data_IF_463323847000
#
_entry.id   IF_463323847000
#
_cell.length_a   1.000
_cell.length_b   1.000
_cell.length_c   1.000
_cell.angle_alpha   90.00
_cell.angle_beta   90.00
_cell.angle_gamma   90.00
#
_symmetry.space_group_name_H-M   'P 1'
#
loop_
_entity.id
_entity.type
_entity.pdbx_description
1 polymer ?
#
# COMPACT_ATOMS: atom_id res chain seq x y z
N UNK A 1 47.94 26.80 -11.56
CA UNK A 1 46.73 25.31 -11.82
C UNK A 1 46.75 24.72 -10.89
N UNK A 2 45.82 24.59 -9.65
CA UNK A 2 45.85 23.80 -8.60
C UNK A 2 45.84 22.28 -8.70
N UNK A 3 46.13 21.30 -8.18
CA UNK A 3 45.99 20.19 -8.22
C UNK A 3 44.27 19.54 -8.69
N UNK A 4 43.13 20.57 -8.10
CA UNK A 4 42.25 19.65 -8.62
C UNK A 4 41.64 20.18 -9.79
N UNK A 5 41.95 21.47 -10.45
CA UNK A 5 41.82 21.80 -11.99
C UNK A 5 42.87 20.87 -12.97
N UNK A 6 43.89 19.98 -12.49
CA UNK A 6 44.72 18.95 -13.66
C UNK A 6 43.88 17.88 -13.15
N UNK A 7 43.82 17.30 -12.12
CA UNK A 7 42.56 15.88 -12.21
C UNK A 7 41.02 16.11 -12.96
N UNK A 8 40.42 17.13 -12.65
CA UNK A 8 39.36 17.32 -13.48
C UNK A 8 39.70 17.34 -15.28
N UNK A 9 40.82 18.03 -15.37
CA UNK A 9 41.42 18.10 -16.82
C UNK A 9 41.70 16.40 -17.68
N UNK A 10 42.47 15.71 -16.41
CA UNK A 10 43.03 14.14 -17.21
C UNK A 10 41.79 13.78 -16.83
N UNK A 11 40.32 13.75 -15.93
CA UNK A 11 39.15 12.81 -16.05
C UNK A 11 38.64 13.55 -17.29
N UNK A 12 38.35 14.46 -17.69
CA UNK A 12 37.81 15.19 -19.25
C UNK A 12 38.67 14.74 -20.19
N UNK A 13 39.80 14.45 -20.36
CA UNK A 13 40.96 13.95 -21.66
C UNK A 13 40.44 11.93 -21.98
N UNK A 14 40.42 11.72 -20.35
CA UNK A 14 40.15 10.04 -20.20
C UNK A 14 37.85 9.72 -20.49
N UNK A 15 37.92 10.64 -21.00
CA UNK A 15 36.29 10.53 -21.27
C UNK A 15 35.30 10.30 -20.17
N UNK A 16 36.00 10.51 -18.44
CA UNK A 16 35.44 10.01 -17.40
C UNK A 16 34.38 10.94 -16.84
N UNK A 17 33.08 11.18 -16.93
CA UNK A 17 32.14 11.82 -16.57
C UNK A 17 32.47 12.11 -15.07
N UNK A 18 32.22 13.65 -15.05
CA UNK A 18 32.51 14.16 -13.71
C UNK A 18 31.33 13.33 -12.73
N UNK A 19 32.16 12.45 -11.69
CA UNK A 19 31.33 12.07 -10.84
C UNK A 19 30.12 13.16 -9.75
N UNK A 20 29.36 13.14 -10.07
CA UNK A 20 27.94 14.79 -9.58
C UNK A 20 28.38 13.76 -8.16
N UNK A 21 28.42 14.67 -7.11
CA UNK A 21 28.52 13.98 -6.07
C UNK A 21 27.05 13.97 -5.72
N UNK A 22 26.78 12.64 -4.56
CA UNK A 22 25.52 12.79 -4.44
C UNK A 22 24.46 14.06 -3.67
N UNK A 23 25.57 14.81 -3.01
CA UNK A 23 25.34 15.93 -2.37
C UNK A 23 24.89 16.41 -2.75
N UNK A 24 24.91 16.65 -4.17
CA UNK A 24 24.73 17.94 -5.22
C UNK A 24 22.76 17.48 -5.93
N UNK A 25 22.63 16.09 -5.64
CA UNK A 25 21.38 15.58 -6.32
C UNK A 25 20.16 15.91 -5.39
N UNK A 26 18.97 16.67 -6.03
CA UNK A 26 17.99 16.93 -5.09
C UNK A 26 16.91 16.41 -5.84
N UNK A 27 15.74 15.23 -4.62
CA UNK A 27 14.91 14.23 -5.25
C UNK A 27 14.28 14.42 -4.27
N UNK A 28 12.64 14.42 -4.62
CA UNK A 28 11.76 13.94 -3.89
C UNK A 28 11.59 12.42 -4.03
N UNK A 29 10.44 12.27 -2.42
CA UNK A 29 10.04 10.81 -2.23
C UNK A 29 9.49 10.09 -3.82
N UNK A 30 10.31 9.45 -3.84
CA UNK A 30 9.43 7.98 -4.62
C UNK A 30 9.58 6.73 -4.45
N UNK A 31 8.54 5.69 -5.21
CA UNK A 31 8.45 4.59 -4.28
C UNK A 31 8.31 3.69 -5.98
N UNK A 32 8.95 4.37 -7.18
CA UNK A 32 9.04 3.97 -8.49
C UNK A 32 10.68 3.62 -8.20
N UNK A 33 11.03 2.62 -8.73
CA UNK A 33 12.35 2.09 -9.48
C UNK A 33 12.91 2.75 -9.85
N UNK A 34 13.94 3.98 -9.60
CA UNK A 34 15.02 4.67 -10.30
C UNK A 34 16.42 4.00 -10.46
N UNK A 35 17.26 3.84 -11.44
CA UNK A 35 18.57 2.95 -11.21
C UNK A 35 19.33 4.50 -10.56
N UNK A 36 19.16 5.43 -10.63
CA UNK A 36 20.15 6.66 -9.87
C UNK A 36 20.05 6.73 -8.40
N UNK A 37 18.59 6.25 -7.92
CA UNK A 37 18.63 5.65 -6.47
C UNK A 37 19.51 4.58 -5.87
N UNK A 38 19.84 3.98 -6.62
CA UNK A 38 20.75 2.66 -6.02
C UNK A 38 22.20 3.28 -6.08
N UNK A 39 22.67 4.36 -6.89
CA UNK A 39 23.56 5.04 -6.60
C UNK A 39 24.09 6.33 -5.37
N UNK A 40 22.67 6.18 -5.34
CA UNK A 40 22.95 7.02 -3.80
C UNK A 40 22.74 5.95 -2.53
N UNK A 41 21.77 4.93 -2.86
CA UNK A 41 22.07 4.03 -1.57
C UNK A 41 23.47 3.45 -1.24
N UNK A 42 23.90 3.21 -2.75
CA UNK A 42 25.34 2.39 -2.21
C UNK A 42 26.17 3.88 -1.74
N UNK A 43 26.30 5.24 -1.98
CA UNK A 43 27.36 5.94 -1.73
C UNK A 43 26.76 5.90 0.05
N UNK A 44 25.15 6.38 0.25
CA UNK A 44 25.27 6.20 1.81
C UNK A 44 25.47 5.16 2.87
N UNK A 45 25.19 3.86 1.92
CA UNK A 45 25.85 2.44 2.81
C UNK A 45 27.59 3.25 3.02
N UNK A 46 28.38 3.06 1.57
CA UNK A 46 29.76 3.44 2.23
C UNK A 46 30.44 4.65 3.13
N UNK A 47 29.40 5.19 2.98
CA UNK A 47 29.73 6.28 4.30
C UNK A 47 29.38 6.34 5.77
N UNK A 48 28.82 4.76 5.51
CA UNK A 48 27.84 4.51 7.29
C UNK A 48 26.76 4.83 7.37
N UNK A 49 25.79 5.07 6.47
CA UNK A 49 24.78 5.45 6.95
C UNK A 49 23.48 4.44 6.54
N UNK A 50 22.86 3.60 7.72
CA UNK A 50 22.39 2.52 7.46
C UNK A 50 20.58 2.92 7.16
N UNK A 51 20.26 2.37 5.58
CA UNK A 51 19.19 2.57 5.51
C UNK A 51 18.23 2.14 5.29
N UNK A 52 18.54 0.83 6.33
CA UNK A 52 17.64 -0.57 6.55
C UNK A 52 18.35 -1.71 5.53
N UNK A 53 17.20 -2.78 5.60
CA UNK A 53 17.77 -4.39 5.38
C UNK A 53 16.69 -4.82 3.86
N UNK A 54 16.48 -3.53 3.14
CA UNK A 54 15.85 -3.97 2.04
C UNK A 54 16.21 -4.00 0.55
N UNK A 55 15.56 -4.13 -0.26
CA UNK A 55 16.07 -5.30 -1.71
C UNK A 55 16.20 -6.79 -1.63
N UNK A 56 16.67 -7.31 -2.77
CA UNK A 56 17.19 -8.71 -2.84
C UNK A 56 18.19 -9.51 -2.68
N UNK A 57 19.31 -8.39 -2.23
CA UNK A 57 19.82 -8.83 -0.58
C UNK A 57 19.89 -8.41 0.23
N UNK A 58 18.73 -7.70 0.55
CA UNK A 58 18.67 -7.15 2.74
C UNK A 58 20.15 -6.15 2.87
N UNK A 59 20.33 -5.37 1.90
CA UNK A 59 21.14 -4.62 1.98
C UNK A 59 21.19 -3.08 2.37
N UNK A 60 19.95 -2.93 1.73
CA UNK A 60 19.12 -1.80 1.89
C UNK A 60 19.26 -0.51 0.40
N UNK A 61 19.25 -1.75 -0.86
CA UNK A 61 19.74 -1.06 -1.88
C UNK A 61 18.62 -1.67 -3.14
N UNK A 62 17.46 -0.70 -2.80
CA UNK A 62 16.19 -1.43 -4.07
C UNK A 62 15.79 -0.48 -4.57
N UNK A 63 16.73 0.47 -4.65
CA UNK A 63 16.21 1.62 -6.15
C UNK A 63 15.10 2.46 -5.94
N UNK A 64 14.93 2.51 -4.78
CA UNK A 64 13.49 3.38 -4.16
C UNK A 64 13.64 4.81 -3.14
N UNK A 65 13.31 5.80 -3.19
CA UNK A 65 13.86 6.93 -2.71
C UNK A 65 13.07 7.04 -1.70
N UNK A 66 12.58 6.21 -0.97
CA UNK A 66 11.71 6.55 0.60
C UNK A 66 12.30 7.67 1.83
N UNK A 67 11.53 7.20 2.57
CA UNK A 67 11.50 8.58 3.69
C UNK A 67 12.70 7.97 4.61
N UNK A 68 13.56 6.84 4.66
CA UNK A 68 14.66 6.42 5.32
C UNK A 68 15.64 6.75 4.36
N UNK A 69 15.50 6.45 2.79
CA UNK A 69 16.64 7.16 2.23
C UNK A 69 16.68 8.53 1.96
N UNK A 70 15.31 9.19 1.85
CA UNK A 70 15.34 10.78 2.13
C UNK A 70 16.21 11.48 3.11
N UNK A 71 16.08 10.68 4.54
CA UNK A 71 16.31 11.29 5.49
C UNK A 71 17.73 10.96 5.60
N UNK A 72 18.10 9.38 5.16
CA UNK A 72 20.09 9.93 5.44
C UNK A 72 20.50 10.51 4.51
N UNK A 73 20.01 10.73 3.18
CA UNK A 73 20.64 11.95 2.10
C UNK A 73 20.77 13.16 2.27
N UNK A 74 19.07 13.23 2.92
CA UNK A 74 19.77 15.10 3.90
C UNK A 74 20.67 15.06 4.90
N UNK A 75 20.53 13.71 6.04
CA UNK A 75 21.47 13.81 6.69
C UNK A 75 23.18 13.94 6.30
N UNK A 76 23.16 13.45 5.44
CA UNK A 76 25.20 13.11 4.56
C UNK A 76 24.91 14.56 3.78
N UNK A 77 24.42 15.48 3.64
CA UNK A 77 24.12 17.15 2.67
C UNK A 77 24.24 17.61 3.62
N UNK A 78 23.53 17.39 5.17
CA UNK A 78 23.88 18.59 6.30
C UNK A 78 25.02 17.99 7.28
N UNK A 79 25.45 16.88 6.46
CA UNK A 79 26.95 16.56 7.13
C UNK A 79 26.62 16.11 9.03
N UNK A 80 25.44 15.52 9.38
CA UNK A 80 24.86 14.94 10.28
C UNK A 80 25.85 13.59 10.38
N UNK A 81 26.72 13.11 11.47
CA UNK A 81 27.39 12.06 11.52
C UNK A 81 26.57 10.73 11.79
N UNK A 82 26.95 9.52 10.78
CA UNK A 82 25.79 8.29 10.62
C UNK A 82 24.99 7.53 11.72
N UNK A 83 26.21 7.67 13.29
CA UNK A 83 25.62 7.40 14.60
C UNK A 83 24.36 8.23 15.05
N UNK A 84 24.88 9.64 14.87
CA UNK A 84 24.00 10.85 15.08
C UNK A 84 21.99 10.48 14.13
N UNK A 85 22.08 9.95 12.76
CA UNK A 85 21.38 9.61 12.36
C UNK A 85 20.96 8.33 12.53
N UNK A 86 21.76 7.14 12.77
CA UNK A 86 21.09 6.30 12.97
C UNK A 86 20.12 6.09 14.35
N UNK A 87 20.42 7.14 15.21
CA UNK A 87 19.70 6.93 16.70
C UNK A 87 18.40 7.92 16.17
N UNK A 88 18.69 8.66 15.59
CA UNK A 88 17.15 9.92 15.25
C UNK A 88 16.33 9.17 13.91
N UNK A 89 17.02 7.78 12.95
CA UNK A 89 16.55 7.98 11.83
C UNK A 89 14.59 7.90 11.68
N UNK A 90 13.95 6.95 12.59
CA UNK A 90 12.71 7.22 12.54
C UNK A 90 12.04 8.52 12.42
N UNK A 91 12.54 9.23 13.53
CA UNK A 91 12.12 10.68 13.47
C UNK A 91 12.02 11.59 12.61
N UNK A 92 13.30 11.45 11.57
CA UNK A 92 13.97 12.49 11.14
C UNK A 92 13.18 11.83 9.79
N UNK A 93 12.84 10.62 9.35
CA UNK A 93 12.30 9.90 8.14
C UNK A 93 10.87 9.91 8.14
N UNK A 94 10.13 10.32 9.33
CA UNK A 94 9.06 10.57 9.65
C UNK A 94 8.78 11.74 9.72
N UNK A 95 9.16 13.02 9.40
CA UNK A 95 9.00 14.57 8.68
C UNK A 95 8.81 14.71 7.75
N UNK A 96 9.07 13.46 6.87
CA UNK A 96 9.20 13.48 5.06
C UNK A 96 8.33 12.59 4.57
N UNK A 97 7.31 11.97 5.98
CA UNK A 97 5.89 11.36 5.52
C UNK A 97 4.87 12.48 5.77
N UNK A 98 4.93 13.62 6.75
CA UNK A 98 4.31 13.96 7.16
C UNK A 98 4.07 15.55 6.00
N UNK A 99 4.67 15.54 4.77
CA UNK A 99 4.59 16.59 4.17
C UNK A 99 3.62 16.29 2.81
N UNK A 100 3.22 15.05 2.77
CA UNK A 100 2.31 14.60 1.77
C UNK A 100 0.61 15.18 2.29
N UNK A 101 0.13 15.54 1.48
CA UNK A 101 -1.56 16.32 1.74
C UNK A 101 -2.07 14.73 1.46
N UNK A 102 -2.78 14.72 2.78
CA UNK A 102 -3.79 13.33 2.78
C UNK A 102 -5.16 14.22 2.98
N UNK A 103 -5.52 15.42 3.07
CA UNK A 103 -6.82 15.83 3.00
C UNK A 103 -7.71 15.53 2.38
N UNK A 104 -7.41 15.19 1.09
CA UNK A 104 -8.77 14.12 0.52
C UNK A 104 -8.51 13.31 -0.12
N UNK A 105 -8.81 11.84 0.29
CA UNK A 105 -8.54 10.45 -0.09
C UNK A 105 -10.08 9.99 -1.08
N UNK A 106 -10.56 10.55 -1.35
CA UNK A 106 -12.00 10.03 -1.80
C UNK A 106 -11.69 9.63 -3.36
N UNK A 107 -10.81 9.84 -3.86
CA UNK A 107 -9.92 8.75 -5.07
C UNK A 107 -9.91 7.34 -4.93
N UNK A 108 -9.24 7.44 -3.63
CA UNK A 108 -8.76 6.30 -3.02
C UNK A 108 -10.22 5.31 -2.42
N UNK A 109 -11.22 6.23 -2.53
CA UNK A 109 -12.64 5.43 -2.01
C UNK A 109 -12.43 5.11 -0.33
N UNK A 110 -11.53 6.05 0.05
CA UNK A 110 -10.95 5.75 1.61
C UNK A 110 -12.36 6.27 2.53
N UNK A 111 -12.64 4.99 3.42
CA UNK A 111 -13.75 5.74 4.25
C UNK A 111 -13.43 4.87 5.24
N UNK A 112 -14.20 5.27 6.82
CA UNK A 112 -14.43 4.63 7.98
C UNK A 112 -15.28 2.96 7.82
N UNK A 113 -15.20 2.03 8.38
CA UNK A 113 -16.11 0.58 8.45
C UNK A 113 -16.83 0.79 10.01
N UNK A 114 -18.14 0.80 9.66
CA UNK A 114 -19.38 0.91 10.65
C UNK A 114 -18.43 -0.26 11.74
N UNK A 115 -18.96 0.21 13.15
CA UNK A 115 -18.47 -0.86 14.27
C UNK A 115 -17.89 -0.10 15.40
N UNK A 116 -16.83 -0.71 16.08
CA UNK A 116 -16.50 -0.21 17.25
C UNK A 116 -15.21 0.15 17.24
N UNK A 117 -14.39 -0.54 16.04
CA UNK A 117 -13.04 -0.42 16.21
C UNK A 117 -12.93 0.39 14.89
N UNK A 118 -11.27 1.39 15.07
CA UNK A 118 -11.03 1.90 14.18
C UNK A 118 -10.31 1.56 13.06
N UNK A 119 -11.47 1.39 12.21
CA UNK A 119 -11.00 0.21 10.85
C UNK A 119 -11.40 1.18 9.40
N UNK A 120 -10.63 0.89 8.76
CA UNK A 120 -10.68 1.71 7.33
C UNK A 120 -10.99 0.74 6.10
N UNK A 121 -11.53 1.18 4.97
CA UNK A 121 -11.55 0.63 3.55
C UNK A 121 -11.23 1.18 2.22
N UNK A 122 -10.30 1.00 1.26
CA UNK A 122 -9.98 1.82 0.21
C UNK A 122 -10.35 0.87 -1.01
N UNK A 123 -9.86 1.57 -2.01
CA UNK A 123 -9.03 1.37 -3.28
C UNK A 123 -7.22 1.26 -2.75
N UNK A 124 -6.78 0.81 -4.03
CA UNK A 124 -5.19 0.82 -3.37
C UNK A 124 -4.67 2.34 -3.58
N UNK A 125 -4.08 2.51 -2.41
CA UNK A 125 -3.72 4.04 -2.39
C UNK A 125 -1.96 3.69 -2.81
N UNK A 126 -1.57 4.52 -3.10
CA UNK A 126 -0.61 4.62 -3.87
C UNK A 126 0.65 5.19 -2.95
N UNK A 127 1.82 4.66 -2.94
CA UNK A 127 3.17 4.20 -2.16
C UNK A 127 3.30 5.39 -1.84
N UNK A 128 3.53 6.86 -2.16
CA UNK A 128 3.82 8.18 -1.73
C UNK A 128 2.96 8.48 -0.82
N UNK A 129 1.56 8.46 -0.97
CA UNK A 129 0.68 8.66 0.45
C UNK A 129 0.05 7.51 1.08
N UNK A 130 0.57 6.37 0.96
CA UNK A 130 0.21 5.01 2.13
C UNK A 130 0.51 5.77 3.51
N UNK A 131 2.32 6.00 3.42
CA UNK A 131 2.96 6.23 5.01
C UNK A 131 2.68 7.21 5.57
N UNK A 132 1.54 8.63 5.35
CA UNK A 132 0.93 9.51 6.08
C UNK A 132 -0.13 9.17 5.88
N UNK A 133 -1.13 8.34 5.14
CA UNK A 133 -1.84 7.84 5.79
C UNK A 133 -2.21 6.98 6.95
N UNK A 134 -1.08 6.00 7.10
CA UNK A 134 -0.87 5.24 8.17
C UNK A 134 -0.71 5.59 9.40
N UNK A 135 -0.03 7.07 8.92
CA UNK A 135 0.05 7.66 10.57
C UNK A 135 -0.75 8.63 10.98
N UNK A 136 -1.23 9.20 9.88
CA UNK A 136 -2.86 10.35 10.42
C UNK A 136 -3.92 9.64 10.33
N UNK A 137 -4.45 8.20 10.65
CA UNK A 137 -5.44 7.65 11.03
C UNK A 137 -5.20 6.26 12.12
N UNK A 138 -3.85 6.23 12.24
CA UNK A 138 -3.03 4.89 13.18
C UNK A 138 -3.20 3.86 12.81
N UNK A 139 -2.76 3.26 11.48
CA UNK A 139 -2.97 2.45 10.67
C UNK A 139 -2.23 1.28 11.57
N UNK A 140 -2.24 0.14 11.56
CA UNK A 140 -1.38 -0.60 12.77
C UNK A 140 -1.50 -2.30 11.98
N UNK A 141 -2.26 -2.48 10.65
CA UNK A 141 -2.89 -3.75 10.33
C UNK A 141 -3.33 -3.33 8.62
N UNK A 142 -2.33 -3.79 7.23
CA UNK A 142 -2.98 -3.69 6.17
C UNK A 142 -3.86 -4.93 5.40
N UNK A 143 -4.91 -5.04 5.24
CA UNK A 143 -5.00 -6.11 4.55
C UNK A 143 -5.22 -6.42 3.58
N UNK A 144 -4.55 -6.29 2.31
CA UNK A 144 -4.63 -6.57 0.79
C UNK A 144 -4.68 -7.79 0.00
N UNK A 145 -5.81 -7.68 -1.00
CA UNK A 145 -6.39 -8.93 -1.08
C UNK A 145 -5.87 -8.70 -2.95
N UNK A 146 -5.38 -7.89 -3.28
CA UNK A 146 -5.06 -7.65 -4.83
C UNK A 146 -3.56 -8.31 -5.26
N UNK A 147 -2.69 -9.14 -5.02
CA UNK A 147 -1.77 -9.76 -5.19
C UNK A 147 -0.67 -9.42 -4.08
N UNK A 148 -0.16 -10.68 -3.64
CA UNK A 148 1.16 -10.60 -2.88
C UNK A 148 2.42 -9.91 -3.07
N UNK A 149 2.94 -10.03 -4.47
CA UNK A 149 4.20 -9.93 -4.84
C UNK A 149 4.20 -8.72 -6.04
N UNK A 150 5.22 -7.96 -6.34
CA UNK A 150 5.67 -7.42 -7.43
C UNK A 150 5.15 -7.90 -8.97
N UNK A 151 5.76 -9.21 -8.92
CA UNK A 151 4.96 -10.34 -10.02
C UNK A 151 4.18 -10.57 -10.34
N UNK A 152 3.14 -10.68 -8.90
CA UNK A 152 1.97 -11.28 -9.17
C UNK A 152 0.86 -10.28 -10.25
N UNK A 153 0.63 -11.10 -10.76
CA UNK A 153 -0.75 -11.14 -12.11
C UNK A 153 -1.76 -10.23 -12.11
N UNK A 154 -2.10 -10.24 -10.75
CA UNK A 154 -3.24 -9.71 -10.07
C UNK A 154 -3.48 -7.85 -10.28
N UNK A 155 -1.79 -7.30 -10.13
CA UNK A 155 -2.05 -6.08 -9.82
C UNK A 155 -2.30 -5.56 -11.52
N UNK A 156 -2.48 -6.92 -12.30
CA UNK A 156 -2.83 -5.75 -13.65
C UNK A 156 -4.40 -4.96 -14.06
N UNK A 157 -4.55 -4.53 -14.28
CA UNK A 157 -5.41 -3.15 -14.13
C UNK A 157 -5.89 -2.30 -12.95
N UNK A 158 -5.08 -2.78 -12.00
CA UNK A 158 -4.97 -1.46 -10.71
C UNK A 158 -4.88 -0.07 -11.39
N UNK A 159 -5.49 0.63 -10.61
CA UNK A 159 -5.12 2.33 -11.03
C UNK A 159 -3.83 2.99 -10.03
N UNK A 160 -3.43 2.24 -9.10
CA UNK A 160 -2.44 2.41 -8.43
C UNK A 160 -0.79 1.47 -9.12
N UNK A 161 0.00 2.07 -8.75
CA UNK A 161 1.27 1.46 -9.37
C UNK A 161 2.00 0.63 -7.95
N UNK A 162 1.42 1.02 -6.69
CA UNK A 162 1.75 0.27 -5.24
C UNK A 162 1.92 -1.12 -5.27
N UNK A 163 3.21 -1.99 -5.83
CA UNK A 163 3.21 -3.44 -5.42
C UNK A 163 3.59 -3.78 -3.93
N UNK A 164 2.79 -5.25 -4.19
CA UNK A 164 3.17 -6.11 -2.94
C UNK A 164 4.09 -5.70 -2.23
N UNK A 165 5.55 -5.74 -2.55
CA UNK A 165 6.65 -5.98 -1.74
C UNK A 165 6.85 -4.26 -1.77
N UNK A 166 6.64 -3.27 -2.36
CA UNK A 166 6.64 -1.95 -1.97
C UNK A 166 5.25 -1.94 -0.70
N UNK A 167 4.25 -2.11 -0.91
CA UNK A 167 3.76 -1.82 0.67
C UNK A 167 3.75 -2.71 2.23
N UNK A 168 4.58 -3.70 1.63
CA UNK A 168 5.04 -4.99 2.63
C UNK A 168 6.05 -3.80 3.29
N UNK A 169 6.77 -3.41 2.56
CA UNK A 169 8.68 -2.24 3.19
C UNK A 169 7.75 -1.05 3.34
N UNK A 170 6.89 -0.57 3.03
CA UNK A 170 5.90 0.89 4.00
C UNK A 170 5.64 0.66 5.04
N UNK A 171 5.26 -0.59 4.97
CA UNK A 171 3.96 -0.92 6.44
C UNK A 171 6.09 -1.61 7.57
N UNK A 172 6.64 -2.33 7.23
CA UNK A 172 7.48 -2.41 7.86
C UNK A 172 8.71 -0.96 8.33
N UNK A 173 8.78 0.26 7.42
CA UNK A 173 9.16 1.57 7.58
C UNK A 173 8.06 2.21 8.78
N UNK A 174 6.77 1.71 8.63
CA UNK A 174 5.93 2.47 9.67
C UNK A 174 5.26 1.52 10.69
N UNK A 175 6.00 0.79 11.06
CA UNK A 175 5.51 0.33 12.41
C UNK A 175 3.56 -0.33 11.90
N UNK A 176 4.02 -0.79 11.21
CA UNK A 176 2.43 -1.58 10.40
C UNK A 176 2.81 -3.09 10.36
N UNK A 177 1.42 -4.32 10.40
CA UNK A 177 1.91 -5.44 10.09
C UNK A 177 1.01 -5.60 8.36
N UNK A 178 1.41 -5.79 7.43
CA UNK A 178 1.18 -6.19 6.35
C UNK A 178 0.53 -7.98 6.40
N UNK A 179 -0.93 -7.87 5.65
CA UNK A 179 -1.47 -9.21 5.44
C UNK A 179 -1.75 -9.73 4.53
N UNK A 180 -1.43 -10.53 3.66
CA UNK A 180 -2.18 -10.78 2.42
C UNK A 180 -3.23 -11.83 2.55
N UNK A 181 -4.15 -11.27 1.63
CA UNK A 181 -5.42 -12.22 2.12
C UNK A 181 -5.80 -12.99 0.67
N UNK A 182 -5.23 -14.25 0.04
CA UNK A 182 -5.76 -14.69 -1.01
C UNK A 182 -6.73 -14.89 -1.66
N UNK A 183 -7.84 -13.08 -1.85
CA UNK A 183 -9.19 -13.22 -2.38
C UNK A 183 -9.52 -13.15 -3.59
N UNK A 184 -9.11 -14.01 -4.27
CA UNK A 184 -9.60 -14.42 -5.81
C UNK A 184 -10.86 -13.73 -6.08
N UNK A 185 -10.67 -13.12 -7.28
CA UNK A 185 -11.68 -11.77 -7.91
C UNK A 185 -11.97 -13.58 -9.12
N UNK A 186 -11.52 -14.75 -9.51
CA UNK A 186 -11.60 -15.02 -10.18
C UNK A 186 -12.69 -16.38 -9.65
N UNK A 187 -13.47 -17.30 -10.61
CA UNK A 187 -14.25 -18.60 -10.51
C UNK A 187 -13.97 -19.57 -9.69
N UNK A 188 -12.69 -19.52 -8.87
CA UNK A 188 -12.54 -20.52 -8.16
C UNK A 188 -12.98 -20.56 -6.57
N UNK A 189 -13.81 -19.68 -5.89
CA UNK A 189 -14.12 -19.56 -4.39
C UNK A 189 -14.79 -21.17 -4.15
N UNK A 190 -13.56 -21.91 -3.65
CA UNK A 190 -14.12 -22.88 -2.79
C UNK A 190 -13.62 -22.91 -1.15
N UNK A 191 -13.74 -23.62 -0.99
CA UNK A 191 -13.61 -24.11 1.09
C UNK A 191 -12.45 -22.31 1.41
N UNK A 192 -12.00 -22.11 0.27
CA UNK A 192 -10.97 -21.14 1.01
C UNK A 192 -11.22 -19.77 0.66
N UNK A 193 -12.87 -19.40 0.59
CA UNK A 193 -13.53 -18.34 0.87
C UNK A 193 -13.83 -17.87 2.20
N UNK A 194 -14.27 -19.02 2.77
CA UNK A 194 -14.67 -19.22 4.18
C UNK A 194 -13.37 -18.89 5.34
N UNK A 195 -12.47 -19.09 4.77
CA UNK A 195 -11.36 -18.96 5.61
C UNK A 195 -10.66 -17.63 5.46
N UNK A 196 -10.85 -17.08 4.13
CA UNK A 196 -10.38 -15.57 4.16
C UNK A 196 -10.92 -14.70 4.44
N UNK A 197 -12.66 -15.12 4.89
CA UNK A 197 -13.84 -14.26 5.51
C UNK A 197 -12.84 -14.32 7.12
N UNK A 198 -12.60 -15.12 7.75
CA UNK A 198 -12.21 -15.51 8.88
C UNK A 198 -11.16 -14.87 9.06
N UNK A 199 -10.26 -15.17 8.23
CA UNK A 199 -8.93 -14.62 8.42
C UNK A 199 -9.69 -12.79 8.51
N UNK A 200 -9.81 -12.43 7.64
CA UNK A 200 -10.04 -10.78 7.12
C UNK A 200 -10.73 -10.49 9.18
N UNK A 201 -12.01 -11.36 9.06
CA UNK A 201 -12.71 -10.68 10.60
C UNK A 201 -11.82 -10.32 11.54
N UNK A 202 -10.57 -11.70 11.89
CA UNK A 202 -9.92 -11.69 13.37
C UNK A 202 -9.04 -10.22 12.90
N UNK A 203 -8.49 -10.32 11.82
CA UNK A 203 -7.37 -9.12 12.05
C UNK A 203 -8.63 -7.72 11.91
N UNK A 204 -9.53 -7.30 11.55
CA UNK A 204 -10.22 -5.92 11.24
C UNK A 204 -11.05 -6.39 13.23
N UNK A 205 -10.84 -7.59 13.73
CA UNK A 205 -11.36 -7.19 15.46
C UNK A 205 -10.07 -6.95 16.31
N UNK A 206 -9.05 -6.84 15.71
CA UNK A 206 -7.72 -5.68 16.06
C UNK A 206 -7.79 -4.68 15.88
N UNK A 207 -8.56 -4.17 15.60
CA UNK A 207 -8.99 -2.76 15.06
C UNK A 207 -7.98 -1.71 14.17
N UNK A 208 -7.52 -0.50 14.15
CA UNK A 208 -6.50 -0.09 13.77
C UNK A 208 -6.10 -0.78 11.95
N UNK A 209 -6.77 -0.74 11.23
CA UNK A 209 -6.59 -2.01 10.29
C UNK A 209 -7.60 -1.24 8.92
N UNK A 210 -6.72 -0.99 7.85
CA UNK A 210 -6.48 -0.78 6.27
C UNK A 210 -7.01 -2.03 6.02
N UNK A 211 -8.65 -2.00 5.42
CA UNK A 211 -8.54 -2.94 3.95
C UNK A 211 -8.50 -2.56 2.68
N UNK A 212 -8.22 -2.92 1.91
CA UNK A 212 -8.11 -2.94 0.40
C UNK A 212 -7.96 -4.21 -0.50
N UNK A 213 -8.92 -3.74 -2.12
CA UNK A 213 -8.16 -4.56 -2.95
C UNK A 213 -7.46 -3.50 -4.16
N UNK A 214 -7.19 -3.83 -5.29
CA UNK A 214 -6.92 -2.81 -6.38
C UNK A 214 -8.05 -1.60 -6.76
N UNK A 215 -9.48 -2.27 -6.17
CA UNK A 215 -10.71 -0.95 -6.97
C UNK A 215 -11.30 -0.26 -5.41
N UNK A 216 -11.13 -1.18 -4.37
CA UNK A 216 -11.60 -1.08 -3.26
C UNK A 216 -13.14 -1.48 -3.05
N UNK A 217 -14.01 -1.84 -4.27
CA UNK A 217 -15.22 -2.49 -4.80
C UNK A 217 -15.59 -3.62 -4.47
N UNK A 218 -15.04 -4.68 -5.46
CA UNK A 218 -15.52 -5.95 -5.05
C UNK A 218 -15.53 -6.93 -3.96
N UNK A 219 -13.88 -7.23 -3.67
CA UNK A 219 -13.46 -7.99 -2.94
C UNK A 219 -13.60 -7.03 -1.64
N UNK A 220 -13.29 -6.00 -1.65
CA UNK A 220 -13.29 -4.65 -0.20
C UNK A 220 -14.22 -4.87 -0.02
N UNK A 221 -15.75 -4.61 -0.38
CA UNK A 221 -16.86 -4.41 -0.51
C UNK A 221 -17.46 -6.09 0.56
N UNK A 222 -17.02 -7.34 -0.52
CA UNK A 222 -17.71 -8.53 0.11
C UNK A 222 -16.97 -8.77 1.34
N UNK A 223 -15.58 -8.67 1.79
CA UNK A 223 -15.27 -9.14 2.89
C UNK A 223 -15.62 -8.17 4.32
N UNK A 224 -15.32 -6.77 4.08
CA UNK A 224 -16.06 -5.27 4.73
C UNK A 224 -17.41 -5.85 5.19
N UNK A 225 -18.34 -6.25 4.00
CA UNK A 225 -20.21 -6.42 4.06
C UNK A 225 -19.84 -8.20 5.29
N UNK A 226 -19.42 -8.74 4.93
CA UNK A 226 -19.52 -10.14 6.11
C UNK A 226 -18.82 -9.91 7.15
N UNK A 227 -18.04 -8.82 7.35
CA UNK A 227 -17.28 -8.80 8.74
C UNK A 227 -18.46 -8.25 9.30
N UNK A 228 -19.31 -7.08 8.90
CA UNK A 228 -20.15 -6.19 9.29
C UNK A 228 -21.36 -7.31 9.81
N UNK A 229 -21.70 -7.79 8.75
CA UNK A 229 -23.12 -9.10 9.33
C UNK A 229 -22.46 -9.92 10.22
N UNK A 230 -21.29 -10.86 10.31
CA UNK A 230 -20.98 -11.60 11.54
C UNK A 230 -20.43 -11.41 12.80
N UNK A 231 -20.32 -9.78 13.04
CA UNK A 231 -20.29 -9.38 14.01
C UNK A 231 -21.43 -8.34 14.97
N UNK A 232 -22.59 -8.46 13.80
CA UNK A 232 -23.75 -7.91 14.30
C UNK A 232 -23.75 -6.33 14.31
N UNK A 233 -22.44 -5.33 13.52
CA UNK A 233 -22.60 -4.01 13.29
C UNK A 233 -23.59 -3.56 12.44
N UNK A 234 -23.82 -4.14 11.46
CA UNK A 234 -24.89 -3.77 10.15
C UNK A 234 -25.60 -5.27 9.78
N UNK A 235 -27.03 -5.42 10.84
CA UNK A 235 -28.04 -6.49 10.65
C UNK A 235 -29.61 -6.25 9.83
N UNK A 236 -29.19 -5.43 8.94
CA UNK A 236 -30.51 -4.76 8.38
C UNK A 236 -29.68 -5.34 6.92
N UNK A 237 -30.41 -6.06 6.05
CA UNK A 237 -29.90 -6.19 4.47
C UNK A 237 -29.89 -5.41 3.90
N UNK A 238 -30.34 -4.57 3.44
CA UNK A 238 -30.46 -3.79 2.41
C UNK A 238 -29.99 -2.64 2.51
N UNK A 239 -29.08 -2.37 4.03
CA UNK A 239 -28.15 -1.09 4.39
C UNK A 239 -26.91 -1.77 3.98
N UNK A 240 -26.65 -2.97 4.65
CA UNK A 240 -25.47 -3.41 4.69
C UNK A 240 -25.30 -3.93 2.63
N UNK A 241 -26.28 -4.11 1.88
CA UNK A 241 -26.17 -4.45 0.56
C UNK A 241 -25.96 -3.14 0.44
N UNK A 242 -26.33 -1.75 0.48
CA UNK A 242 -25.82 -0.75 -0.02
C UNK A 242 -24.64 -0.08 0.55
N UNK A 243 -24.41 -0.50 1.75
CA UNK A 243 -22.80 -0.29 2.04
C UNK A 243 -21.82 -0.93 1.04
N UNK A 244 -21.90 -2.03 1.26
CA UNK A 244 -20.91 -3.10 1.03
C UNK A 244 -20.77 -2.78 -0.77
N UNK A 245 -22.04 -2.79 -1.45
CA UNK A 245 -21.97 -2.15 -3.11
C UNK A 245 -21.71 -0.78 -3.28
N UNK A 246 -22.01 -0.06 -2.74
CA UNK A 246 -21.58 1.98 -2.94
C UNK A 246 -20.49 1.98 -4.44
N UNK A 247 -19.95 0.95 -4.24
CA UNK A 247 -18.44 1.58 -5.03
C UNK A 247 -18.08 0.36 -6.08
N UNK A 248 -19.34 -0.76 -6.46
CA UNK A 248 -19.16 -1.76 -7.14
C UNK A 248 -20.12 -1.29 -8.72
N UNK A 249 -20.41 -2.35 -9.32
CA UNK A 249 -21.40 -1.98 -10.54
C UNK A 249 -22.06 -3.39 -10.01
N UNK A 250 -22.38 -3.83 -9.26
CA UNK A 250 -23.52 -5.24 -9.31
C UNK A 250 -24.68 -5.30 -9.42
N UNK A 251 -25.13 -4.04 -9.25
CA UNK A 251 -26.65 -3.75 -9.35
C UNK A 251 -27.15 -3.30 -10.87
N UNK A 252 -25.77 -3.11 -11.33
CA UNK A 252 -25.52 -3.13 -13.01
C UNK A 252 -25.91 -4.56 -13.51
N UNK A 253 -25.27 -5.00 -13.24
CA UNK A 253 -24.86 -6.71 -13.34
C UNK A 253 -26.24 -7.78 -12.82
N UNK A 254 -27.07 -7.21 -12.15
CA UNK A 254 -27.86 -8.27 -11.35
C UNK A 254 -28.97 -7.31 -12.74
N UNK A 255 -29.27 -6.21 -12.74
CA UNK A 255 -30.02 -5.89 -14.02
C UNK A 255 -29.60 -6.10 -15.38
N UNK A 256 -29.20 -6.63 -15.18
CA UNK A 256 -28.46 -7.13 -17.01
C UNK A 256 -28.10 -8.67 -17.14
N UNK A 257 -29.28 -9.30 -15.68
CA UNK A 257 -28.67 -10.43 -15.56
C UNK A 257 -27.71 -11.61 -15.45
N UNK A 258 -26.44 -10.82 -15.57
CA UNK A 258 -24.95 -11.26 -15.51
C UNK A 258 -24.53 -11.46 -14.00
N UNK A 259 -25.27 -11.35 -12.70
CA UNK A 259 -24.24 -11.14 -11.86
C UNK A 259 -24.74 -12.76 -11.30
N UNK A 260 -25.60 -13.25 -11.17
CA UNK A 260 -25.12 -14.25 -10.58
C UNK A 260 -24.70 -15.60 -11.09
N UNK A 261 -24.24 -15.26 -11.98
CA UNK A 261 -23.56 -16.42 -13.33
C UNK A 261 -22.34 -16.19 -13.13
N UNK A 262 -21.57 -15.27 -12.19
CA UNK A 262 -20.05 -14.67 -11.68
C UNK A 262 -19.14 -14.79 -10.35
N UNK A 263 -18.48 -14.73 -10.08
CA UNK A 263 -17.83 -14.72 -9.12
C UNK A 263 -18.31 -13.88 -8.05
N UNK A 264 -18.97 -12.73 -8.19
CA UNK A 264 -19.29 -11.33 -7.39
C UNK A 264 -20.45 -11.95 -6.71
N UNK A 265 -21.44 -13.11 -7.04
CA UNK A 265 -22.38 -13.15 -5.99
C UNK A 265 -21.87 -14.11 -4.98
N UNK A 266 -20.59 -15.16 -5.09
CA UNK A 266 -19.82 -15.36 -4.07
C UNK A 266 -19.81 -14.35 -3.06
N UNK A 267 -19.11 -13.37 -3.38
CA UNK A 267 -18.70 -11.90 -2.23
C UNK A 267 -19.64 -12.12 -1.75
N UNK A 268 -21.05 -11.75 -2.32
CA UNK A 268 -22.26 -10.94 -1.46
C UNK A 268 -22.84 -12.07 -0.85
N UNK A 269 -22.69 -13.45 -1.44
CA UNK A 269 -23.10 -14.59 -0.39
C UNK A 269 -22.74 -14.60 1.35
N UNK A 270 -21.76 -14.22 1.16
CA UNK A 270 -20.76 -13.61 2.62
C UNK A 270 -22.07 -12.53 3.43
N UNK A 271 -23.00 -11.98 3.05
CA UNK A 271 -23.73 -11.18 3.47
C UNK A 271 -25.07 -11.05 3.37
N UNK A 272 -25.30 -11.29 2.28
CA UNK A 272 -26.63 -11.23 1.60
C UNK A 272 -26.62 -12.65 1.06
N UNK A 273 -27.37 -13.46 1.59
CA UNK A 273 -27.41 -14.78 0.87
C UNK A 273 -28.43 -15.13 -0.74
N UNK A 274 -27.55 -15.38 -1.44
CA UNK A 274 -27.70 -15.47 -2.38
C UNK A 274 -29.41 -15.84 -3.13
N UNK A 275 -29.87 -16.56 -2.08
CA UNK A 275 -31.10 -17.15 -2.63
C UNK A 275 -32.37 -16.43 -2.42
N UNK A 276 -32.09 -15.63 -1.28
CA UNK A 276 -32.81 -14.16 -0.82
C UNK A 276 -32.50 -13.39 -1.37
N UNK A 277 -31.48 -12.74 -2.33
CA UNK A 277 -31.19 -11.58 -3.38
C UNK A 277 -31.97 -11.72 -4.28
N UNK A 278 -31.82 -13.29 -4.53
CA UNK A 278 -32.75 -13.17 -6.03
C UNK A 278 -34.06 -13.01 -5.96
N UNK A 279 -34.70 -12.89 -4.62
CA UNK A 279 -36.29 -12.69 -4.59
C UNK A 279 -36.37 -11.53 -4.14
N UNK A 280 -35.18 -10.67 -4.16
CA UNK A 280 -35.38 -9.09 -3.09
C UNK A 280 -35.33 -8.08 -3.73
N UNK A 281 -35.88 -6.95 -3.65
CA UNK A 281 -36.19 -6.16 -5.08
C UNK A 281 -34.92 -5.15 -5.36
N UNK A 282 -33.96 -5.73 -5.44
CA UNK A 282 -32.64 -5.45 -5.86
C UNK A 282 -32.35 -5.84 -7.46
N UNK A 283 -33.50 -7.19 -7.26
CA UNK A 283 -33.35 -7.94 -8.49
C UNK A 283 -34.91 -7.52 -9.59
N UNK A 284 -34.96 -6.72 -10.21
CA UNK A 284 -35.88 -6.29 -11.47
C UNK A 284 -36.07 -7.09 -12.15
#
# INVERSE_FOLDING_TARGET
>A
MNLHENIQRIRSMMGLREETEIKDIDMDISYDYDPKVIEIQKELINKGYYIGKFGDSKDGIDGIYGPITKAAHESYKKEIPPEEFESKKTEMAQEYVDEVDVSDLKEFKFHKIPGGTNNWRSAQITADVLPSVIKKYGIKNIVRMNGDTDSDSRHKGSHSKTLGDTEKKICEENDCTYHFINAHSGFKLGKGYTSSIQQTSNILNQGNTLIHCAHGADRTGGMVGAYLKNNGYMTDKDELWKYTTQFNNWQDKINRGKFFNTGYAKYADGFYPISELKNSKWVK
#
